data_IF_930550399669
#
_entry.id   IF_930550399669
#
_cell.length_a   1.000
_cell.length_b   1.000
_cell.length_c   1.000
_cell.angle_alpha   90.00
_cell.angle_beta   90.00
_cell.angle_gamma   90.00
#
_symmetry.space_group_name_H-M   'P 1'
#
loop_
_entity.id
_entity.type
_entity.pdbx_description
1 polymer ?
#
# COMPACT_ATOMS: atom_id res chain seq x y z
N UNK A 1 43.41 -26.98 -19.66
CA UNK A 1 43.52 -27.53 -17.96
C UNK A 1 41.99 -27.04 -17.29
N UNK A 2 41.58 -28.18 -16.84
CA UNK A 2 40.10 -27.55 -16.33
C UNK A 2 40.63 -27.52 -14.82
N UNK A 3 40.03 -26.24 -14.47
CA UNK A 3 40.37 -25.64 -13.24
C UNK A 3 39.75 -26.39 -12.18
N UNK A 4 40.48 -27.49 -11.73
CA UNK A 4 40.43 -28.65 -10.79
C UNK A 4 39.98 -27.92 -9.32
N UNK A 5 40.07 -26.16 -8.90
CA UNK A 5 39.27 -25.79 -7.96
C UNK A 5 38.28 -25.49 -8.42
N UNK A 6 37.69 -24.72 -8.99
CA UNK A 6 36.49 -24.64 -9.24
C UNK A 6 35.80 -26.02 -9.53
N UNK A 7 35.90 -27.11 -9.65
CA UNK A 7 34.96 -28.64 -9.66
C UNK A 7 35.27 -29.17 -8.72
N UNK A 8 36.37 -28.48 -7.15
CA UNK A 8 35.87 -29.53 -5.94
C UNK A 8 34.88 -28.23 -5.44
N UNK A 9 35.05 -27.35 -5.28
CA UNK A 9 34.23 -26.26 -4.76
C UNK A 9 32.75 -26.60 -4.97
N UNK A 10 32.24 -26.76 -6.45
CA UNK A 10 31.14 -27.27 -6.43
C UNK A 10 30.63 -28.59 -5.87
N UNK A 11 31.67 -29.54 -6.00
CA UNK A 11 31.15 -30.84 -5.36
C UNK A 11 30.51 -30.53 -3.89
N UNK A 12 31.65 -29.51 -3.09
CA UNK A 12 31.61 -29.35 -1.83
C UNK A 12 30.08 -29.03 -1.43
N UNK A 13 30.01 -28.25 -2.20
CA UNK A 13 28.35 -26.98 -2.27
C UNK A 13 27.55 -28.29 -2.29
N UNK A 14 27.67 -28.78 -3.54
CA UNK A 14 26.62 -30.07 -3.49
C UNK A 14 26.20 -31.05 -2.40
N UNK A 15 27.12 -31.32 -1.49
CA UNK A 15 27.53 -32.61 -0.87
C UNK A 15 26.81 -31.74 0.44
N UNK A 16 27.23 -30.48 0.68
CA UNK A 16 27.15 -29.96 2.20
C UNK A 16 25.25 -29.36 1.60
N UNK A 17 24.74 -28.78 1.10
CA UNK A 17 23.33 -28.91 0.98
C UNK A 17 22.71 -29.98 0.51
N UNK A 18 22.68 -31.13 0.43
CA UNK A 18 21.97 -32.44 -0.56
C UNK A 18 21.70 -31.96 -1.64
N UNK A 19 22.31 -31.35 -2.35
CA UNK A 19 21.83 -31.42 -3.34
C UNK A 19 21.67 -32.34 -4.13
N UNK A 20 20.89 -32.68 -5.44
CA UNK A 20 21.28 -33.84 -6.74
C UNK A 20 21.38 -32.95 -7.53
N UNK A 21 21.87 -33.46 -8.98
CA UNK A 21 21.41 -33.28 -10.24
C UNK A 21 20.65 -33.93 -10.88
N UNK A 22 19.99 -33.25 -11.43
CA UNK A 22 18.41 -33.96 -11.70
C UNK A 22 18.44 -34.92 -13.30
N UNK A 23 19.85 -34.74 -14.10
CA UNK A 23 19.84 -35.79 -15.08
C UNK A 23 20.73 -37.15 -14.26
N UNK A 24 21.19 -37.57 -12.88
CA UNK A 24 21.69 -38.16 -11.96
C UNK A 24 21.11 -39.56 -12.51
N UNK A 25 19.83 -40.14 -12.40
CA UNK A 25 19.17 -41.27 -12.33
C UNK A 25 18.14 -41.49 -13.46
N UNK A 26 17.73 -40.45 -13.61
CA UNK A 26 16.61 -40.43 -15.39
C UNK A 26 17.67 -40.69 -16.42
N UNK A 27 17.03 -41.47 -17.18
CA UNK A 27 17.52 -41.38 -18.89
C UNK A 27 17.42 -40.15 -19.65
N UNK A 28 18.74 -39.44 -19.30
CA UNK A 28 19.00 -37.95 -19.74
C UNK A 28 18.09 -38.45 -21.61
N UNK A 29 16.96 -37.60 -21.66
CA UNK A 29 17.01 -37.57 -23.46
C UNK A 29 17.77 -36.54 -24.31
N UNK A 30 18.31 -36.77 -25.44
CA UNK A 30 18.84 -36.10 -26.57
C UNK A 30 20.38 -36.36 -26.61
N UNK A 31 21.04 -35.18 -26.28
CA UNK A 31 22.56 -35.52 -27.06
C UNK A 31 23.35 -35.39 -25.18
N UNK A 32 24.30 -36.02 -24.78
CA UNK A 32 25.38 -36.19 -23.46
C UNK A 32 25.65 -34.87 -22.98
N UNK A 33 26.15 -33.88 -23.95
CA UNK A 33 26.43 -32.60 -24.23
C UNK A 33 25.61 -31.49 -23.66
N UNK A 34 25.84 -30.14 -22.84
CA UNK A 34 25.12 -29.39 -23.06
C UNK A 34 26.41 -28.28 -23.83
N UNK A 35 27.58 -28.15 -24.39
CA UNK A 35 28.26 -27.03 -24.79
C UNK A 35 29.35 -28.06 -26.04
N UNK A 36 28.63 -27.10 -27.23
CA UNK A 36 28.58 -27.64 -28.45
C UNK A 36 30.01 -27.72 -29.00
N UNK A 37 30.73 -26.88 -28.77
CA UNK A 37 32.16 -26.40 -29.52
C UNK A 37 32.87 -27.73 -28.84
N UNK A 38 32.75 -27.86 -27.81
CA UNK A 38 33.99 -29.19 -26.87
C UNK A 38 33.10 -30.35 -26.41
N UNK A 39 32.25 -30.46 -26.85
CA UNK A 39 31.00 -31.69 -26.79
C UNK A 39 30.98 -32.28 -25.15
N UNK A 40 31.11 -30.88 -24.22
CA UNK A 40 31.31 -31.53 -22.92
C UNK A 40 29.95 -30.98 -22.13
N UNK A 41 29.53 -31.57 -20.60
CA UNK A 41 28.38 -31.18 -20.16
C UNK A 41 29.24 -30.19 -18.87
N UNK A 42 28.15 -28.73 -19.07
CA UNK A 42 28.80 -27.31 -18.40
C UNK A 42 27.12 -27.26 -17.82
N UNK A 43 26.44 -27.35 -18.19
CA UNK A 43 25.20 -26.84 -17.80
C UNK A 43 24.17 -28.05 -16.91
N UNK A 44 24.01 -27.71 -15.59
CA UNK A 44 23.64 -28.56 -14.27
C UNK A 44 22.59 -27.65 -13.84
N UNK A 45 21.17 -28.72 -13.83
CA UNK A 45 19.89 -27.98 -12.88
C UNK A 45 20.18 -29.35 -11.81
N UNK A 46 20.31 -28.31 -10.87
CA UNK A 46 20.67 -29.02 -9.41
C UNK A 46 19.29 -28.81 -8.53
N UNK A 47 18.93 -29.70 -7.93
CA UNK A 47 17.43 -29.54 -7.22
C UNK A 47 17.94 -30.22 -6.04
N UNK A 48 17.09 -29.75 -4.57
CA UNK A 48 17.19 -30.73 -3.59
C UNK A 48 16.59 -32.05 -3.29
N UNK A 49 16.39 -33.19 -2.62
CA UNK A 49 15.97 -34.31 -2.60
C UNK A 49 14.25 -34.13 -2.79
N UNK A 50 13.25 -33.32 -2.21
CA UNK A 50 12.31 -33.27 -2.48
C UNK A 50 11.66 -32.41 -4.10
N UNK A 51 12.64 -31.92 -4.79
CA UNK A 51 12.14 -31.40 -5.90
C UNK A 51 12.49 -32.33 -7.06
N UNK A 52 14.06 -33.46 -6.55
CA UNK A 52 14.42 -34.17 -7.22
C UNK A 52 13.29 -35.20 -7.63
N UNK A 53 12.26 -35.80 -6.43
CA UNK A 53 11.34 -36.78 -6.47
C UNK A 53 10.10 -36.28 -7.29
N UNK A 54 10.04 -35.09 -7.63
CA UNK A 54 8.85 -33.88 -8.62
C UNK A 54 9.54 -34.16 -9.70
N UNK A 55 10.91 -34.55 -10.36
CA UNK A 55 11.10 -34.46 -11.48
C UNK A 55 10.68 -35.35 -12.83
N UNK A 56 10.00 -35.17 -13.41
CA UNK A 56 9.41 -36.19 -14.49
C UNK A 56 10.09 -36.18 -16.01
N UNK A 57 10.77 -34.79 -16.44
CA UNK A 57 11.17 -35.07 -17.13
C UNK A 57 12.59 -34.46 -17.39
N UNK A 58 13.64 -34.45 -18.39
CA UNK A 58 15.16 -33.87 -17.90
C UNK A 58 15.26 -34.24 -19.70
N UNK A 59 15.74 -33.56 -20.33
CA UNK A 59 16.18 -33.18 -21.74
C UNK A 59 17.00 -32.02 -21.93
N UNK A 60 18.44 -33.04 -23.18
CA UNK A 60 18.92 -31.59 -23.41
C UNK A 60 18.55 -31.08 -25.18
N UNK A 61 18.08 -30.81 -25.43
CA UNK A 61 17.62 -30.00 -26.70
C UNK A 61 18.75 -30.01 -28.31
N UNK A 62 18.26 -30.61 -29.00
CA UNK A 62 19.12 -30.98 -29.95
C UNK A 62 19.29 -29.39 -30.58
N UNK A 63 20.65 -28.89 -31.13
CA UNK A 63 20.84 -27.66 -31.98
C UNK A 63 19.39 -27.59 -33.13
N UNK A 64 18.75 -26.48 -32.59
CA UNK A 64 18.38 -25.96 -34.07
C UNK A 64 16.78 -25.96 -33.57
N UNK A 65 16.45 -26.61 -32.44
CA UNK A 65 14.91 -26.71 -32.03
C UNK A 65 14.44 -25.82 -31.37
N UNK A 66 15.43 -24.87 -30.43
CA UNK A 66 15.09 -23.47 -30.29
C UNK A 66 15.72 -23.06 -31.07
N UNK A 67 15.52 -21.48 -31.54
CA UNK A 67 16.42 -20.34 -32.20
C UNK A 67 16.86 -19.44 -31.21
N UNK A 68 18.27 -20.31 -30.71
CA UNK A 68 19.20 -19.27 -29.64
C UNK A 68 20.84 -19.10 -30.59
N UNK A 69 21.15 -17.90 -30.66
CA UNK A 69 22.72 -18.01 -30.74
C UNK A 69 23.71 -18.30 -29.91
N UNK A 70 23.66 -19.19 -28.66
CA UNK A 70 24.32 -19.43 -27.92
C UNK A 70 25.17 -20.81 -28.17
N UNK A 71 26.53 -21.21 -27.90
CA UNK A 71 27.38 -21.90 -27.90
C UNK A 71 27.01 -23.03 -27.04
N UNK A 72 25.63 -22.92 -25.99
CA UNK A 72 25.16 -24.08 -25.63
C UNK A 72 23.96 -25.02 -25.54
N UNK A 73 23.57 -26.25 -25.86
CA UNK A 73 22.23 -26.42 -26.00
C UNK A 73 21.76 -26.29 -24.60
N UNK A 74 20.54 -26.04 -24.77
CA UNK A 74 19.06 -25.85 -23.53
C UNK A 74 19.10 -27.20 -22.77
N UNK A 75 19.27 -26.32 -21.72
CA UNK A 75 18.79 -27.98 -20.59
C UNK A 75 17.34 -27.76 -19.66
N UNK A 76 16.45 -28.85 -20.51
CA UNK A 76 15.01 -28.38 -19.74
C UNK A 76 14.65 -29.58 -18.71
N UNK A 77 13.78 -29.38 -17.90
CA UNK A 77 13.60 -29.89 -17.03
C UNK A 77 12.27 -29.83 -16.57
N UNK A 78 11.26 -31.00 -16.25
CA UNK A 78 9.90 -30.48 -15.81
C UNK A 78 9.50 -31.09 -14.55
N UNK A 79 9.16 -30.52 -13.98
CA UNK A 79 8.68 -30.77 -12.20
C UNK A 79 7.03 -31.04 -11.81
N UNK A 80 6.69 -31.91 -11.28
CA UNK A 80 5.06 -31.79 -11.00
C UNK A 80 5.37 -31.46 -9.59
N UNK A 81 4.61 -30.31 -9.58
CA UNK A 81 4.20 -29.24 -8.09
C UNK A 81 2.76 -29.46 -7.65
N UNK A 82 2.69 -30.14 -6.72
CA UNK A 82 1.87 -29.54 -6.05
C UNK A 82 1.38 -28.02 -4.95
N UNK A 83 1.06 -27.44 -5.69
CA UNK A 83 0.62 -26.18 -5.20
C UNK A 83 -1.04 -25.94 -5.26
N UNK A 84 -1.44 -25.68 -3.87
CA UNK A 84 -2.97 -25.11 -3.87
C UNK A 84 -2.84 -23.56 -5.05
N UNK A 85 -3.41 -23.28 -5.33
CA UNK A 85 -3.35 -22.34 -6.38
C UNK A 85 -4.14 -21.32 -5.40
N UNK A 86 -2.86 -20.37 -5.15
CA UNK A 86 -3.24 -19.10 -4.25
C UNK A 86 -4.09 -18.29 -5.18
N UNK A 87 -5.46 -17.75 -4.60
CA UNK A 87 -5.96 -16.99 -5.42
C UNK A 87 -5.65 -15.58 -5.27
N UNK A 88 -5.18 -15.19 -6.07
CA UNK A 88 -4.80 -13.65 -6.45
C UNK A 88 -5.53 -12.93 -5.76
N UNK A 89 -5.45 -12.54 -4.97
CA UNK A 89 -6.35 -11.29 -4.09
C UNK A 89 -6.43 -10.44 -5.25
N UNK A 90 -7.50 -9.48 -5.80
CA UNK A 90 -7.54 -8.92 -7.08
C UNK A 90 -7.18 -7.92 -6.12
N UNK A 91 -6.53 -6.85 -6.77
CA UNK A 91 -5.72 -5.66 -6.41
C UNK A 91 -6.61 -4.69 -5.73
N UNK A 92 -6.95 -4.12 -4.72
CA UNK A 92 -7.97 -3.12 -4.24
C UNK A 92 -8.23 -1.93 -4.86
N UNK A 93 -9.30 -1.93 -5.64
CA UNK A 93 -9.41 -0.58 -7.00
C UNK A 93 -8.52 0.18 -6.90
N UNK A 94 -7.81 0.85 -8.22
CA UNK A 94 -6.69 1.85 -7.98
C UNK A 94 -7.19 3.17 -7.76
N UNK A 95 -7.23 3.83 -7.12
CA UNK A 95 -7.51 5.61 -7.04
C UNK A 95 -7.21 6.31 -8.79
N UNK A 96 -8.21 7.18 -8.38
CA UNK A 96 -7.48 8.04 -10.06
C UNK A 96 -6.17 8.65 -9.82
N UNK A 97 -5.53 8.15 -10.83
CA UNK A 97 -4.19 8.94 -10.96
C UNK A 97 -4.59 10.35 -11.32
N UNK A 98 -4.55 11.74 -10.79
CA UNK A 98 -4.88 12.96 -10.55
C UNK A 98 -3.80 13.62 -11.30
N UNK A 99 -2.73 13.08 -10.87
CA UNK A 99 -1.35 13.60 -11.51
C UNK A 99 -0.33 13.54 -12.72
N UNK A 100 -1.24 12.54 -13.66
CA UNK A 100 -1.52 12.48 -14.97
C UNK A 100 -2.01 12.39 -15.69
N UNK A 101 -3.33 13.36 -15.15
CA UNK A 101 -4.36 14.19 -15.97
C UNK A 101 -4.25 15.12 -17.02
N UNK A 102 -4.75 15.14 -18.08
CA UNK A 102 -4.56 16.49 -18.83
C UNK A 102 -5.81 17.41 -18.62
N UNK A 103 -5.85 18.46 -19.19
CA UNK A 103 -6.89 19.19 -19.22
C UNK A 103 -7.95 19.29 -19.96
N UNK A 104 -8.04 18.36 -21.13
CA UNK A 104 -9.13 17.93 -21.73
C UNK A 104 -9.77 16.92 -20.86
N UNK A 105 -9.14 16.05 -19.82
CA UNK A 105 -9.64 15.05 -19.32
C UNK A 105 -10.40 15.59 -18.05
N UNK A 106 -9.70 16.78 -17.33
CA UNK A 106 -10.29 17.97 -16.55
C UNK A 106 -11.50 18.16 -16.95
N UNK A 107 -11.91 18.55 -18.48
CA UNK A 107 -13.34 18.91 -18.94
C UNK A 107 -14.24 17.73 -18.72
N UNK A 108 -13.80 17.01 -19.62
CA UNK A 108 -14.69 15.50 -19.44
C UNK A 108 -14.97 15.28 -17.88
N UNK A 109 -14.22 15.10 -17.05
CA UNK A 109 -14.67 14.89 -15.95
C UNK A 109 -15.67 16.28 -15.24
N UNK A 110 -15.77 17.23 -15.40
CA UNK A 110 -16.54 18.42 -15.16
C UNK A 110 -18.17 17.96 -15.66
N UNK A 111 -17.53 17.75 -17.35
CA UNK A 111 -19.22 17.74 -17.96
C UNK A 111 -19.96 16.28 -17.41
N UNK A 112 -19.17 15.23 -17.23
CA UNK A 112 -19.50 13.64 -16.48
C UNK A 112 -20.26 14.04 -14.84
N UNK A 113 -20.06 15.14 -14.44
CA UNK A 113 -20.11 15.30 -12.93
C UNK A 113 -21.85 16.61 -12.99
N UNK A 114 -21.90 16.96 -14.54
CA UNK A 114 -22.94 18.36 -14.48
C UNK A 114 -24.74 17.84 -14.06
N UNK A 115 -25.24 16.72 -15.31
CA UNK A 115 -26.05 16.23 -15.22
C UNK A 115 -26.71 15.28 -13.76
N UNK A 116 -25.48 14.31 -13.40
CA UNK A 116 -25.84 13.75 -12.12
C UNK A 116 -26.22 14.62 -11.13
N UNK A 117 -25.32 16.21 -10.74
CA UNK A 117 -24.92 16.28 -9.41
C UNK A 117 -26.01 17.71 -9.76
N UNK A 118 -26.38 17.80 -10.76
CA UNK A 118 -27.61 19.11 -10.46
C UNK A 118 -29.32 17.91 -10.14
N UNK A 119 -29.26 17.18 -11.01
CA UNK A 119 -30.27 16.35 -10.12
C UNK A 119 -30.59 15.88 -9.21
N UNK A 120 -29.28 15.41 -7.99
CA UNK A 120 -29.10 15.14 -6.73
C UNK A 120 -29.70 16.45 -6.06
N UNK A 121 -29.14 17.69 -6.56
CA UNK A 121 -29.49 19.27 -6.24
C UNK A 121 -30.64 19.24 -5.97
N UNK A 122 -31.25 19.04 -6.99
CA UNK A 122 -32.91 18.70 -7.19
C UNK A 122 -33.75 18.19 -6.91
N UNK A 123 -33.28 17.04 -6.11
CA UNK A 123 -33.39 15.45 -5.08
C UNK A 123 -33.53 16.16 -3.85
N UNK A 124 -32.65 17.07 -3.48
CA UNK A 124 -32.14 17.85 -2.35
C UNK A 124 -33.48 18.81 -2.02
N UNK A 125 -34.07 19.76 -3.19
CA UNK A 125 -35.00 20.81 -2.46
C UNK A 125 -36.36 20.05 -2.65
N UNK A 126 -36.95 18.89 -3.29
CA UNK A 126 -37.92 18.20 -3.21
C UNK A 126 -38.47 17.71 -2.17
N UNK A 127 -37.61 17.19 -1.27
CA UNK A 127 -38.25 16.19 -0.51
C UNK A 127 -38.01 17.45 0.97
N UNK A 128 -39.12 17.02 1.79
CA UNK A 128 -38.89 17.73 3.37
C UNK A 128 -38.12 16.99 4.08
N UNK A 129 -38.08 15.88 4.18
CA UNK A 129 -36.76 15.44 4.90
C UNK A 129 -35.98 14.93 3.89
N UNK A 130 -34.61 15.28 4.40
CA UNK A 130 -33.44 14.53 3.31
C UNK A 130 -32.64 13.40 4.44
N UNK A 131 -32.32 12.33 3.72
CA UNK A 131 -31.88 11.27 4.05
C UNK A 131 -30.04 11.81 3.97
N UNK A 132 -29.55 12.56 4.87
CA UNK A 132 -27.99 12.84 4.78
C UNK A 132 -27.21 12.13 4.09
N UNK A 133 -27.06 10.65 4.74
CA UNK A 133 -26.72 9.58 4.58
C UNK A 133 -26.36 8.96 3.15
N UNK A 134 -27.96 8.81 2.67
CA UNK A 134 -28.39 8.43 0.97
C UNK A 134 -27.87 9.52 0.20
N UNK A 135 -27.40 11.11 0.80
CA UNK A 135 -27.49 11.99 -0.39
C UNK A 135 -25.87 12.16 -0.68
N UNK A 136 -25.36 11.36 0.61
CA UNK A 136 -23.65 11.65 0.64
C UNK A 136 -23.41 10.57 -0.08
N UNK A 137 -23.88 9.11 -0.32
CA UNK A 137 -23.22 7.93 -1.13
C UNK A 137 -23.75 8.03 -1.96
N UNK A 138 -24.88 9.01 -2.70
CA UNK A 138 -25.14 8.97 -4.17
C UNK A 138 -24.09 10.24 -4.98
N UNK A 139 -23.47 11.14 -3.20
CA UNK A 139 -22.70 12.29 -4.42
C UNK A 139 -21.52 11.78 -4.43
N UNK A 140 -20.74 11.25 -3.32
CA UNK A 140 -19.78 10.08 -3.82
C UNK A 140 -19.71 9.18 -4.75
N UNK A 141 -20.53 8.20 -4.89
CA UNK A 141 -20.73 7.26 -6.22
C UNK A 141 -21.00 8.29 -7.30
N UNK A 142 -21.11 9.44 -7.49
CA UNK A 142 -21.34 10.19 -8.71
C UNK A 142 -19.66 10.88 -9.11
N UNK A 143 -19.13 11.66 -8.14
CA UNK A 143 -17.73 11.53 -8.17
C UNK A 143 -16.52 10.32 -9.13
N UNK A 144 -16.97 9.18 -8.22
CA UNK A 144 -16.14 7.95 -8.15
C UNK A 144 -16.34 7.61 -9.72
N UNK A 145 -17.81 7.61 -10.21
CA UNK A 145 -18.34 7.05 -11.71
C UNK A 145 -17.69 8.18 -12.48
N UNK A 146 -17.69 9.12 -12.49
CA UNK A 146 -17.28 10.56 -13.13
C UNK A 146 -15.47 10.44 -13.53
N UNK A 147 -14.57 10.07 -12.70
CA UNK A 147 -12.95 10.20 -11.95
C UNK A 147 -13.11 8.51 -13.32
N UNK A 148 -13.53 7.77 -13.04
CA UNK A 148 -13.51 5.86 -13.15
C UNK A 148 -13.30 5.84 -14.86
N UNK A 149 -14.19 6.94 -15.57
CA UNK A 149 -14.57 7.20 -17.01
C UNK A 149 -13.56 8.10 -17.39
N UNK A 150 -13.22 9.30 -17.17
CA UNK A 150 -12.41 10.43 -17.34
C UNK A 150 -10.63 10.25 -16.78
N UNK A 151 -10.56 9.96 -15.48
CA UNK A 151 -9.07 9.98 -14.92
C UNK A 151 -8.27 8.27 -15.06
N UNK A 152 -7.14 8.78 -15.67
CA UNK A 152 -6.64 7.51 -15.53
C UNK A 152 -6.05 7.06 -14.40
N UNK A 153 -6.34 5.31 -14.03
CA UNK A 153 -5.81 4.95 -12.82
C UNK A 153 -4.58 4.90 -13.11
N UNK A 154 -3.66 4.54 -12.09
CA UNK A 154 -2.21 4.26 -12.06
C UNK A 154 -1.92 2.46 -12.99
N UNK A 155 -2.21 2.90 -14.03
CA UNK A 155 -1.74 1.21 -15.14
C UNK A 155 -0.29 0.90 -13.77
N UNK A 156 -0.20 -0.53 -13.39
CA UNK A 156 0.71 -1.22 -13.77
C UNK A 156 2.39 -0.80 -14.53
N UNK A 157 3.58 -1.22 -13.97
CA UNK A 157 4.57 -0.99 -14.48
C UNK A 157 5.10 -1.91 -15.45
N UNK A 158 5.39 -1.27 -17.41
CA UNK A 158 5.54 -2.31 -18.13
C UNK A 158 6.86 -2.97 -17.65
N UNK A 159 7.88 -2.95 -16.65
CA UNK A 159 8.45 -3.85 -16.26
C UNK A 159 8.51 -4.57 -15.12
N UNK A 160 7.19 -4.66 -14.64
CA UNK A 160 6.62 -5.59 -13.63
C UNK A 160 6.42 -7.11 -14.72
N UNK A 161 7.11 -7.56 -15.18
CA UNK A 161 7.20 -8.61 -16.15
C UNK A 161 5.79 -9.61 -15.55
N UNK A 162 5.72 -9.92 -16.44
CA UNK A 162 4.22 -10.97 -16.49
C UNK A 162 4.56 -12.06 -15.24
N UNK A 163 3.76 -12.00 -14.39
CA UNK A 163 3.65 -13.07 -13.24
C UNK A 163 4.87 -12.67 -11.99
N UNK A 164 5.32 -11.68 -11.92
CA UNK A 164 6.00 -11.10 -10.96
C UNK A 164 5.15 -10.23 -9.80
N UNK A 165 4.87 -11.34 -9.13
CA UNK A 165 3.41 -10.73 -7.93
C UNK A 165 4.28 -10.77 -6.69
N UNK A 166 3.79 -10.38 -5.65
CA UNK A 166 4.71 -10.34 -4.14
C UNK A 166 5.44 -11.27 -3.78
N UNK A 167 4.85 -12.33 -4.05
CA UNK A 167 5.02 -14.19 -3.56
C UNK A 167 6.63 -14.27 -4.27
N UNK A 168 6.33 -14.66 -5.50
CA UNK A 168 7.84 -14.16 -6.26
C UNK A 168 8.73 -12.77 -6.65
N UNK A 169 8.17 -11.85 -5.92
CA UNK A 169 9.67 -10.67 -5.81
C UNK A 169 10.11 -11.51 -4.29
N UNK A 170 9.15 -11.75 -2.83
CA UNK A 170 9.79 -12.32 -1.63
C UNK A 170 10.96 -13.33 -2.09
N UNK A 171 10.47 -14.49 -2.97
CA UNK A 171 11.46 -15.54 -3.12
C UNK A 171 12.14 -15.31 -3.94
N UNK A 172 12.41 -14.04 -5.02
CA UNK A 172 13.93 -13.66 -5.89
C UNK A 172 14.33 -12.60 -5.05
N UNK A 173 14.00 -11.96 -3.74
CA UNK A 173 14.83 -11.32 -2.88
C UNK A 173 15.53 -12.36 -1.56
N UNK A 174 14.79 -13.47 -1.56
CA UNK A 174 15.01 -14.67 -0.41
C UNK A 174 16.71 -15.50 -1.76
N UNK A 175 16.17 -15.64 -2.70
CA UNK A 175 16.95 -16.25 -3.60
C UNK A 175 18.78 -15.22 -3.50
N UNK A 176 18.32 -14.24 -4.09
CA UNK A 176 19.44 -13.03 -3.99
C UNK A 176 20.18 -12.73 -2.89
N UNK A 177 19.42 -12.64 -1.80
CA UNK A 177 20.00 -13.12 -0.73
C UNK A 177 21.23 -14.06 0.00
N UNK A 178 20.32 -15.45 -0.46
CA UNK A 178 21.43 -16.94 -0.34
C UNK A 178 22.39 -16.58 -1.17
N UNK A 179 22.44 -15.77 -2.38
CA UNK A 179 23.19 -16.39 -3.26
C UNK A 179 24.45 -15.09 -2.57
N UNK A 180 23.87 -13.73 -2.48
CA UNK A 180 24.98 -12.98 -2.06
C UNK A 180 25.38 -13.85 -0.96
N UNK A 181 25.03 -14.65 0.25
CA UNK A 181 26.08 -15.25 1.23
C UNK A 181 27.11 -16.29 0.21
N UNK A 182 26.90 -17.30 -0.82
CA UNK A 182 27.45 -17.67 -1.84
C UNK A 182 28.89 -17.17 -2.02
N UNK A 183 28.61 -15.49 -2.90
CA UNK A 183 29.53 -15.10 -3.30
C UNK A 183 30.82 -14.97 -2.12
N UNK A 184 30.75 -14.47 -1.70
CA UNK A 184 31.40 -14.30 -0.35
C UNK A 184 32.23 -14.59 0.75
N UNK A 185 31.50 -16.30 0.56
CA UNK A 185 31.87 -17.15 1.68
C UNK A 185 33.17 -17.35 1.75
N UNK A 186 33.83 -16.90 0.45
CA UNK A 186 35.59 -16.98 -0.06
C UNK A 186 35.78 -15.55 0.69
N UNK A 187 35.47 -14.73 0.39
CA UNK A 187 36.03 -13.16 0.87
C UNK A 187 35.69 -12.91 2.39
N UNK A 188 35.18 -13.96 3.03
CA UNK A 188 35.02 -13.36 4.21
C UNK A 188 36.22 -14.11 4.68
N UNK A 189 36.14 -15.31 4.74
CA UNK A 189 37.35 -15.77 5.06
C UNK A 189 38.86 -15.24 5.01
N UNK A 190 38.93 -14.61 3.85
CA UNK A 190 40.37 -13.83 3.87
C UNK A 190 40.27 -12.75 4.83
N UNK A 191 39.04 -11.57 4.48
CA UNK A 191 39.05 -10.53 5.27
C UNK A 191 38.67 -10.81 6.96
N UNK A 192 38.69 -11.88 7.36
CA UNK A 192 37.92 -11.86 8.86
C UNK A 192 39.13 -11.74 9.26
N UNK A 193 40.59 -12.31 8.81
CA UNK A 193 42.05 -12.37 9.00
C UNK A 193 42.67 -11.28 9.08
N UNK A 194 42.51 -10.24 7.98
CA UNK A 194 43.32 -8.83 7.36
C UNK A 194 42.86 -7.83 8.02
N UNK A 195 41.22 -7.73 7.96
CA UNK A 195 40.49 -6.24 8.03
C UNK A 195 38.99 -6.63 8.96
N UNK A 196 39.25 -6.22 10.49
CA UNK A 196 37.83 -6.41 11.42
C UNK A 196 37.15 -5.30 10.91
N UNK A 197 37.53 -3.69 10.22
CA UNK A 197 36.39 -2.74 10.33
C UNK A 197 35.70 -3.25 8.98
N UNK A 198 36.48 -4.11 7.36
CA UNK A 198 35.65 -4.59 6.73
C UNK A 198 34.86 -5.47 6.57
N UNK A 199 35.25 -6.62 7.32
CA UNK A 199 34.65 -7.54 7.57
C UNK A 199 33.28 -7.45 8.74
N UNK A 200 33.17 -6.30 9.61
CA UNK A 200 32.01 -5.45 10.03
C UNK A 200 31.28 -4.96 9.18
N UNK A 201 31.82 -4.18 8.57
CA UNK A 201 30.92 -3.96 6.96
C UNK A 201 30.17 -4.47 6.14
N UNK A 202 30.89 -6.05 6.05
CA UNK A 202 30.13 -7.19 5.44
C UNK A 202 29.26 -7.88 5.82
N UNK A 203 29.64 -7.84 7.23
CA UNK A 203 28.72 -8.10 7.93
C UNK A 203 26.94 -7.52 8.04
N UNK A 204 27.59 -6.01 8.31
CA UNK A 204 26.23 -5.37 7.68
C UNK A 204 25.33 -5.64 6.85
N UNK A 205 25.97 -5.37 5.39
CA UNK A 205 25.85 -6.21 4.14
C UNK A 205 25.17 -7.21 4.19
N UNK A 206 25.52 -8.17 5.16
CA UNK A 206 24.76 -9.67 5.23
C UNK A 206 23.53 -9.71 6.25
N UNK A 207 23.08 -8.74 6.96
CA UNK A 207 22.17 -8.67 7.97
C UNK A 207 21.28 -8.52 6.95
N UNK A 208 20.19 -9.61 6.09
CA UNK A 208 18.97 -8.81 5.36
C UNK A 208 18.43 -7.63 5.93
N UNK A 209 17.93 -7.02 4.78
CA UNK A 209 16.83 -6.14 5.33
C UNK A 209 16.15 -6.27 5.45
N UNK A 210 15.56 -6.25 6.38
CA UNK A 210 13.97 -6.50 7.36
C UNK A 210 13.06 -6.66 6.54
N UNK A 211 12.21 -7.85 5.99
CA UNK A 211 11.63 -7.44 5.26
C UNK A 211 10.18 -7.37 6.26
N UNK A 212 9.92 -7.10 7.08
CA UNK A 212 8.98 -6.47 7.88
C UNK A 212 9.27 -5.07 7.65
N UNK A 213 7.82 -5.13 6.88
CA UNK A 213 7.36 -3.57 6.77
C UNK A 213 6.59 -2.62 8.20
N UNK A 214 6.43 -3.53 9.36
CA UNK A 214 5.90 -3.00 9.89
C UNK A 214 6.93 -3.42 11.64
N UNK A 215 6.42 -2.40 12.38
CA UNK A 215 7.06 -2.89 14.03
C UNK A 215 6.27 -4.03 14.63
N UNK A 216 7.46 -4.49 14.93
CA UNK A 216 6.82 -5.16 16.61
C UNK A 216 6.32 -4.04 17.42
N UNK A 217 5.00 -3.81 18.11
CA UNK A 217 4.81 -3.31 18.83
C UNK A 217 4.46 -3.83 20.59
N UNK A 218 4.50 -2.99 21.76
CA UNK A 218 4.36 -3.72 23.12
C UNK A 218 3.36 -2.62 23.44
N UNK A 219 2.06 -3.20 24.14
CA UNK A 219 1.29 -2.58 24.84
C UNK A 219 0.61 -3.70 26.05
N UNK A 220 -0.16 -2.86 26.92
CA UNK A 220 -0.40 -3.89 28.57
C UNK A 220 0.14 -5.15 28.69
N UNK A 221 1.84 -5.29 28.17
CA UNK A 221 2.33 -6.78 28.24
C UNK A 221 2.07 -7.81 27.10
N UNK A 222 1.31 -7.29 26.37
CA UNK A 222 1.38 -7.94 24.67
C UNK A 222 2.07 -7.67 24.14
N UNK A 223 2.35 -8.65 22.82
CA UNK A 223 3.58 -8.28 22.29
C UNK A 223 3.04 -8.39 21.14
N UNK A 224 2.83 -7.46 19.92
CA UNK A 224 2.46 -7.83 18.77
C UNK A 224 2.94 -7.50 17.34
N UNK A 225 3.48 -8.76 16.89
CA UNK A 225 3.92 -9.20 15.61
C UNK A 225 3.49 -9.15 14.59
N UNK A 226 2.17 -9.40 14.60
CA UNK A 226 1.41 -9.53 12.98
C UNK A 226 0.91 -8.64 12.15
N UNK A 227 0.35 -8.22 10.90
CA UNK A 227 -0.12 -7.15 10.65
C UNK A 227 -1.22 -6.51 11.30
N UNK A 228 -2.26 -7.23 11.37
CA UNK A 228 -3.61 -7.54 12.00
C UNK A 228 -3.16 -7.42 13.77
N UNK A 229 -2.13 -7.75 14.46
CA UNK A 229 -2.16 -7.47 15.81
C UNK A 229 -1.89 -6.54 16.18
N UNK A 230 -0.83 -6.15 15.30
CA UNK A 230 -0.60 -4.32 15.31
C UNK A 230 -1.44 -3.58 15.21
N UNK A 231 -2.29 -3.82 14.44
CA UNK A 231 -3.15 -2.80 13.75
C UNK A 231 -4.44 -2.42 14.82
N UNK A 232 -4.55 -3.95 15.29
CA UNK A 232 -5.57 -4.19 16.66
C UNK A 232 -4.82 -3.18 17.72
N UNK A 233 -3.54 -3.50 18.29
CA UNK A 233 -2.95 -3.26 19.63
C UNK A 233 -2.65 -1.46 19.37
N UNK A 234 -2.85 -0.94 18.14
CA UNK A 234 -3.06 0.39 18.04
C UNK A 234 -3.99 0.90 17.87
N UNK A 235 -4.93 0.47 17.58
CA UNK A 235 -6.54 0.79 17.88
C UNK A 235 -6.71 0.49 19.42
N UNK A 236 -6.54 -0.48 19.82
CA UNK A 236 -6.15 -0.62 21.78
C UNK A 236 -6.01 0.42 22.24
N UNK A 237 -4.81 0.99 22.19
CA UNK A 237 -4.15 2.14 22.64
C UNK A 237 -4.89 3.23 22.27
N UNK A 238 -5.17 3.96 21.20
CA UNK A 238 -5.74 5.14 21.10
C UNK A 238 -7.10 4.97 21.69
N UNK A 239 -8.05 3.97 21.50
CA UNK A 239 -9.25 3.92 22.20
C UNK A 239 -8.97 4.19 23.60
N UNK A 240 -8.24 3.88 24.53
CA UNK A 240 -8.07 4.30 25.67
C UNK A 240 -7.69 5.37 25.69
N UNK A 241 -6.27 6.16 25.09
CA UNK A 241 -6.39 7.49 25.35
C UNK A 241 -7.55 8.61 25.05
N UNK A 242 -8.33 7.94 23.70
CA UNK A 242 -9.59 9.02 23.44
C UNK A 242 -10.82 8.80 24.32
N UNK A 243 -10.72 7.88 25.50
CA UNK A 243 -11.79 7.58 26.65
C UNK A 243 -11.55 9.16 27.79
N UNK A 244 -12.35 9.57 27.93
CA UNK A 244 -12.71 10.40 29.06
C UNK A 244 -12.21 9.80 30.01
N UNK A 245 -11.28 10.14 30.45
CA UNK A 245 -10.36 10.09 31.81
C UNK A 245 -11.45 11.24 33.04
N UNK A 246 -11.76 10.35 34.19
CA UNK A 246 -11.93 11.64 35.28
C UNK A 246 -10.88 11.88 35.68
N UNK A 247 -10.13 13.01 35.11
CA UNK A 247 -9.00 13.53 36.19
C UNK A 247 -9.67 14.86 37.04
N UNK A 248 -8.93 14.64 38.30
CA UNK A 248 -9.26 15.04 39.38
C UNK A 248 -8.74 16.56 39.15
N UNK A 249 -8.20 17.59 38.20
CA UNK A 249 -7.97 18.69 38.23
C UNK A 249 -8.47 19.14 36.70
N UNK A 250 -9.90 19.15 36.86
CA UNK A 250 -11.03 19.22 35.55
C UNK A 250 -10.66 20.94 35.94
N UNK A 251 -10.38 21.60 34.22
CA UNK A 251 -10.14 23.12 34.53
C UNK A 251 -11.59 23.31 34.57
N UNK A 252 -12.35 24.10 35.75
CA UNK A 252 -13.42 25.16 35.83
C UNK A 252 -13.41 26.00 34.83
N UNK A 253 -12.51 27.19 34.59
CA UNK A 253 -12.32 28.31 34.18
C UNK A 253 -12.57 27.94 32.62
N UNK A 254 -11.70 26.97 32.60
CA UNK A 254 -12.27 26.63 30.56
C UNK A 254 -13.51 26.48 30.69
N UNK A 255 -13.94 25.43 31.34
CA UNK A 255 -15.34 24.92 31.45
C UNK A 255 -16.16 26.40 31.29
N UNK A 256 -15.78 27.03 32.51
CA UNK A 256 -16.94 27.91 32.70
C UNK A 256 -16.80 29.06 31.27
N UNK A 257 -15.87 29.78 30.17
CA UNK A 257 -15.43 30.05 29.32
C UNK A 257 -16.27 29.44 28.07
N UNK A 258 -16.28 27.87 27.89
CA UNK A 258 -17.04 27.00 26.85
C UNK A 258 -17.98 27.61 27.48
N UNK A 259 -18.95 27.28 28.50
CA UNK A 259 -20.84 27.58 28.77
C UNK A 259 -20.91 28.69 28.41
N UNK A 260 -20.06 29.74 28.98
CA UNK A 260 -20.39 30.99 28.22
C UNK A 260 -20.66 31.30 26.77
N UNK A 261 -19.43 30.84 25.78
CA UNK A 261 -19.77 30.93 24.74
C UNK A 261 -20.93 30.21 24.15
N UNK A 262 -20.82 29.01 24.61
CA UNK A 262 -22.36 28.44 23.81
C UNK A 262 -23.72 28.57 24.48
N UNK A 263 -23.63 29.59 25.54
CA UNK A 263 -24.65 30.46 25.86
C UNK A 263 -25.07 31.36 24.73
N UNK A 264 -24.03 32.11 24.90
CA UNK A 264 -24.30 33.19 23.49
C UNK A 264 -24.45 32.65 22.29
N UNK A 265 -24.16 31.94 21.95
CA UNK A 265 -24.19 31.35 20.16
C UNK A 265 -25.93 31.01 20.47
N UNK A 266 -26.44 30.00 21.32
CA UNK A 266 -27.77 29.54 21.85
C UNK A 266 -28.69 31.09 21.38
N UNK A 267 -28.37 31.96 21.98
CA UNK A 267 -29.19 33.34 22.09
C UNK A 267 -29.25 33.74 20.87
N UNK A 268 -27.64 33.88 19.99
CA UNK A 268 -27.63 34.59 19.05
C UNK A 268 -28.72 33.82 17.94
N UNK A 269 -28.31 32.15 17.93
CA UNK A 269 -29.17 31.61 17.09
C UNK A 269 -30.75 31.58 17.40
N UNK A 270 -31.25 31.59 18.06
CA UNK A 270 -32.61 31.94 18.64
C UNK A 270 -33.28 33.34 17.91
N UNK A 271 -32.26 33.97 18.00
CA UNK A 271 -33.08 35.46 17.24
C UNK A 271 -33.12 36.01 15.91
N UNK A 272 -32.37 35.23 15.20
CA UNK A 272 -31.84 35.64 13.83
C UNK A 272 -32.85 34.54 12.83
N UNK A 273 -33.72 33.56 13.44
CA UNK A 273 -34.71 32.76 12.61
C UNK A 273 -33.44 31.32 12.01
N UNK A 274 -33.38 29.49 12.94
CA UNK A 274 -33.08 28.81 12.27
C UNK A 274 -31.90 28.73 11.81
N UNK A 275 -30.80 29.24 11.50
CA UNK A 275 -29.59 29.53 10.66
C UNK A 275 -28.34 30.01 11.96
N UNK A 276 -27.06 29.17 11.78
CA UNK A 276 -26.08 29.52 12.64
C UNK A 276 -25.94 31.19 12.53
N UNK A 277 -25.10 31.75 13.50
CA UNK A 277 -24.75 33.37 13.31
C UNK A 277 -23.65 33.46 11.72
N UNK A 278 -24.30 34.01 11.13
CA UNK A 278 -23.85 34.51 9.84
C UNK A 278 -24.44 33.89 8.57
N UNK A 279 -25.37 33.37 8.88
CA UNK A 279 -26.55 32.70 7.77
C UNK A 279 -26.22 31.53 7.33
N UNK A 280 -26.69 31.06 5.75
CA UNK A 280 -26.84 30.02 4.74
C UNK A 280 -25.44 30.18 4.58
N UNK A 281 -24.86 29.32 4.45
CA UNK A 281 -23.21 28.68 3.47
C UNK A 281 -23.18 29.31 2.60
N UNK A 282 -22.60 29.99 1.90
CA UNK A 282 -22.40 30.18 0.27
C UNK A 282 -21.21 29.88 -0.51
N UNK A 283 -21.73 29.68 -1.93
CA UNK A 283 -21.23 28.81 -2.79
C UNK A 283 -19.78 29.43 -2.99
N UNK A 284 -19.42 31.00 -2.05
CA UNK A 284 -18.36 31.85 -2.84
C UNK A 284 -17.47 31.18 -1.24
N UNK A 285 -17.57 30.72 -0.02
CA UNK A 285 -17.04 30.42 0.92
C UNK A 285 -16.44 28.93 0.80
N UNK A 286 -17.75 27.90 -0.44
CA UNK A 286 -17.10 26.63 -0.43
C UNK A 286 -16.12 26.88 -1.50
N UNK A 287 -16.10 27.66 -2.32
CA UNK A 287 -15.08 27.62 -3.21
C UNK A 287 -13.45 28.06 -2.88
N UNK A 288 -13.62 28.86 -2.00
CA UNK A 288 -12.70 29.64 -1.65
C UNK A 288 -11.95 28.41 -0.40
N UNK A 289 -12.73 27.58 0.23
CA UNK A 289 -12.05 26.32 1.19
C UNK A 289 -11.86 25.36 -0.21
N UNK A 290 -12.15 25.14 -0.79
CA UNK A 290 -11.91 24.03 -2.11
C UNK A 290 -10.68 24.54 -2.40
N UNK A 291 -10.30 26.10 -2.76
CA UNK A 291 -9.43 26.06 -3.46
C UNK A 291 -8.01 25.82 -2.51
N UNK A 292 -8.18 25.76 -1.51
CA UNK A 292 -7.20 25.93 -0.42
C UNK A 292 -6.98 24.19 -0.19
N UNK A 293 -7.23 23.48 -0.81
CA UNK A 293 -7.16 22.46 -0.37
C UNK A 293 -6.01 21.67 -0.67
N UNK A 294 -4.95 20.72 -0.36
CA UNK A 294 -3.99 20.68 -0.90
C UNK A 294 -3.87 19.49 -1.72
N UNK A 295 -3.29 19.34 -2.79
CA UNK A 295 -2.82 18.03 -3.59
C UNK A 295 -2.41 17.10 -2.74
N UNK A 296 -2.52 15.89 -3.45
CA UNK A 296 -2.18 14.70 -3.06
C UNK A 296 -1.90 14.12 -1.94
N UNK A 297 -3.23 14.53 -1.41
CA UNK A 297 -3.43 13.79 0.10
C UNK A 297 -3.75 12.43 0.40
N UNK A 298 -3.77 12.05 1.00
CA UNK A 298 -4.59 10.65 1.15
C UNK A 298 -5.71 10.60 1.07
N UNK A 299 -6.67 10.42 0.56
CA UNK A 299 -8.28 9.94 0.32
C UNK A 299 -8.58 8.81 1.89
N UNK A 300 -9.99 9.54 2.40
CA UNK A 300 -10.83 8.90 3.29
C UNK A 300 -11.22 7.46 3.36
N UNK A 301 -11.84 6.69 4.17
CA UNK A 301 -12.49 5.45 4.04
C UNK A 301 -13.49 5.45 2.76
N UNK A 302 -13.92 6.11 2.12
CA UNK A 302 -14.44 6.51 1.20
C UNK A 302 -14.35 6.92 -0.13
N UNK A 303 -12.48 7.19 -0.08
CA UNK A 303 -11.91 7.00 -1.17
C UNK A 303 -11.80 8.39 -2.47
N UNK A 304 -12.14 9.16 -1.34
CA UNK A 304 -12.80 10.61 -2.16
C UNK A 304 -11.44 11.21 -2.27
N UNK A 305 -10.58 11.92 -3.11
CA UNK A 305 -9.16 12.69 -2.85
C UNK A 305 -9.84 14.18 -3.88
N UNK A 306 -8.48 14.93 -2.42
CA UNK A 306 -8.66 16.44 -2.71
C UNK A 306 -9.09 17.26 -4.25
N UNK A 307 -8.67 16.09 -5.14
CA UNK A 307 -8.92 16.39 -6.78
C UNK A 307 -9.88 16.08 -7.10
N UNK A 308 -10.86 15.28 -6.18
CA UNK A 308 -12.48 15.66 -7.04
C UNK A 308 -12.85 16.65 -6.51
N UNK A 309 -12.68 17.17 -5.72
CA UNK A 309 -13.16 18.68 -5.40
C UNK A 309 -12.71 19.22 -5.98
N UNK A 310 -11.68 19.94 -5.86
CA UNK A 310 -10.56 21.00 -6.82
C UNK A 310 -11.36 20.99 -8.11
N UNK A 311 -10.98 20.03 -8.87
CA UNK A 311 -11.60 19.34 -10.40
C UNK A 311 -13.46 19.53 -10.91
N UNK A 312 -13.71 19.39 -9.55
CA UNK A 312 -15.25 19.19 -10.11
C UNK A 312 -16.23 20.37 -10.71
N UNK A 313 -15.26 21.35 -10.61
CA UNK A 313 -16.37 22.73 -10.99
C UNK A 313 -17.15 23.53 -9.94
N UNK A 314 -17.70 24.39 -10.69
CA UNK A 314 -19.08 24.67 -10.05
C UNK A 314 -20.00 23.32 -9.54
N UNK A 315 -20.30 22.67 -10.29
CA UNK A 315 -21.26 21.79 -9.99
C UNK A 315 -21.15 21.16 -8.37
N UNK A 316 -19.53 20.90 -8.42
CA UNK A 316 -19.12 20.09 -6.97
C UNK A 316 -19.54 21.38 -5.94
N UNK A 317 -19.15 22.67 -6.38
CA UNK A 317 -19.47 23.49 -5.18
C UNK A 317 -20.67 23.40 -4.91
N UNK A 318 -21.70 23.80 -5.48
CA UNK A 318 -23.10 23.53 -5.41
C UNK A 318 -23.77 22.55 -4.61
N UNK A 319 -23.53 21.43 -5.15
CA UNK A 319 -23.59 20.28 -4.09
C UNK A 319 -22.87 20.12 -2.69
N UNK A 320 -21.60 20.33 -2.53
CA UNK A 320 -21.22 20.59 -0.77
C UNK A 320 -21.95 21.53 -0.04
N UNK A 321 -21.77 22.48 -1.35
CA UNK A 321 -22.54 23.90 -0.39
C UNK A 321 -24.58 23.49 0.62
N UNK A 322 -24.82 23.01 -0.40
CA UNK A 322 -26.34 22.09 -0.62
C UNK A 322 -26.04 21.83 0.57
N UNK A 323 -25.39 20.15 0.27
CA UNK A 323 -25.11 19.11 1.89
C UNK A 323 -24.95 19.50 3.07
N UNK A 324 -23.77 20.89 3.03
CA UNK A 324 -23.47 21.60 4.08
C UNK A 324 -24.35 22.33 4.77
N UNK A 325 -25.42 22.96 4.26
CA UNK A 325 -26.63 23.34 4.43
C UNK A 325 -27.71 22.73 5.10
N UNK A 326 -27.84 21.24 4.43
CA UNK A 326 -28.93 20.18 5.12
C UNK A 326 -28.06 20.02 6.33
N UNK A 327 -26.90 19.92 6.99
CA UNK A 327 -25.70 19.18 7.98
C UNK A 327 -26.33 20.33 8.97
N UNK A 328 -26.26 21.31 8.43
CA UNK A 328 -26.80 23.00 9.56
C UNK A 328 -28.10 23.22 10.04
N UNK A 329 -29.40 22.79 9.10
CA UNK A 329 -30.26 22.64 9.45
C UNK A 329 -30.93 21.55 10.07
N UNK A 330 -30.26 20.36 9.80
CA UNK A 330 -30.90 19.09 10.34
C UNK A 330 -30.14 18.55 11.55
N UNK A 331 -28.76 19.69 11.88
CA UNK A 331 -28.04 19.06 13.08
C UNK A 331 -27.54 17.78 12.75
N UNK A 332 -27.60 17.48 11.96
CA UNK A 332 -26.78 15.87 11.26
C UNK A 332 -25.96 15.93 10.29
N UNK A 333 -24.45 15.43 10.68
CA UNK A 333 -23.48 15.04 10.02
C UNK A 333 -23.55 13.27 9.13
N UNK A 334 -23.58 13.36 8.00
CA UNK A 334 -23.57 11.74 7.63
C UNK A 334 -22.38 11.06 8.52
N UNK A 335 -22.50 9.63 8.61
CA UNK A 335 -22.30 8.76 9.67
C UNK A 335 -20.51 8.54 8.71
N UNK A 336 -20.39 8.51 7.59
CA UNK A 336 -19.20 8.27 6.65
C UNK A 336 -18.17 9.80 6.87
N UNK A 337 -18.85 10.42 7.41
CA UNK A 337 -17.84 11.35 7.86
C UNK A 337 -17.17 11.43 9.20
N UNK A 338 -17.95 10.65 9.74
CA UNK A 338 -17.11 10.20 11.35
C UNK A 338 -16.39 8.93 11.42
N UNK A 339 -15.98 8.63 10.30
CA UNK A 339 -15.32 7.42 9.77
C UNK A 339 -14.00 8.47 9.44
N UNK A 340 -12.64 7.40 9.45
CA UNK A 340 -11.90 7.86 9.94
C UNK A 340 -10.88 6.29 9.52
N UNK A 341 -9.44 6.74 8.41
CA UNK A 341 -8.65 5.95 8.25
C UNK A 341 -7.85 6.39 9.37
N UNK A 342 -7.16 5.37 10.60
CA UNK A 342 -6.08 5.79 11.07
C UNK A 342 -4.78 5.32 10.82
N UNK A 343 -3.98 5.74 10.59
CA UNK A 343 -2.48 5.62 10.09
C UNK A 343 -1.62 6.06 11.33
N UNK A 344 -0.91 4.66 11.69
CA UNK A 344 0.06 5.53 12.88
C UNK A 344 1.46 5.69 12.42
N UNK A 345 1.96 7.09 12.27
CA UNK A 345 3.31 7.52 12.16
C UNK A 345 3.96 7.73 13.18
N UNK A 346 5.10 7.10 13.13
CA UNK A 346 6.86 7.14 14.22
C UNK A 346 7.14 8.23 14.27
N UNK A 347 7.01 8.77 15.51
CA UNK A 347 7.50 10.18 15.55
C UNK A 347 9.33 10.34 15.50
N UNK A 348 9.78 9.19 15.47
CA UNK A 348 11.40 9.37 14.98
C UNK A 348 12.60 9.77 15.79
N UNK A 349 13.54 9.90 15.57
CA UNK A 349 14.49 10.13 16.97
C UNK A 349 15.06 8.81 17.36
N UNK A 350 15.38 9.03 18.64
CA UNK A 350 15.75 7.62 19.26
C UNK A 350 15.04 7.02 19.98
N UNK A 351 13.53 7.24 19.44
CA UNK A 351 12.23 7.04 20.62
C UNK A 351 12.45 5.48 20.18
N UNK A 352 11.84 4.66 21.31
CA UNK A 352 11.47 2.91 21.35
C UNK A 352 10.60 3.10 20.19
N UNK A 353 10.62 2.19 18.95
CA UNK A 353 9.82 1.81 17.92
C UNK A 353 8.97 0.81 18.48
N UNK A 354 8.91 0.00 19.64
CA UNK A 354 8.01 -0.86 20.31
C UNK A 354 6.94 -0.38 21.13
N UNK A 355 6.96 0.94 21.47
CA UNK A 355 5.83 1.52 22.38
C UNK A 355 5.20 2.29 21.39
N UNK A 356 3.48 2.48 21.60
CA UNK A 356 2.62 2.80 21.01
C UNK A 356 2.37 4.44 21.05
N UNK A 357 2.97 4.84 22.62
CA UNK A 357 3.27 6.28 22.48
C UNK A 357 3.83 7.18 21.52
N UNK A 358 5.32 6.19 20.95
CA UNK A 358 5.81 7.08 20.25
C UNK A 358 5.82 6.60 18.77
N UNK A 359 4.18 7.05 18.72
CA UNK A 359 3.10 7.18 17.37
C UNK A 359 2.32 8.29 17.67
N UNK A 360 1.93 8.81 16.41
CA UNK A 360 0.87 9.76 16.12
C UNK A 360 -0.26 9.01 15.59
N UNK A 361 -1.35 9.31 15.84
CA UNK A 361 -2.72 8.67 15.13
C UNK A 361 -2.63 9.86 14.16
N UNK A 362 -2.29 9.75 12.54
CA UNK A 362 -2.60 10.70 11.48
C UNK A 362 -3.77 10.15 11.21
N UNK A 363 -5.33 10.93 11.12
CA UNK A 363 -6.66 10.33 10.17
C UNK A 363 -6.66 10.94 8.81
N UNK A 364 -6.87 10.18 8.63
CA UNK A 364 -7.51 10.01 6.78
C UNK A 364 -8.79 10.19 6.78
N UNK A 365 -9.29 11.56 6.59
CA UNK A 365 -10.67 12.25 6.75
C UNK A 365 -11.29 12.51 5.45
N UNK A 366 -12.21 12.53 5.08
CA UNK A 366 -12.89 13.29 3.67
C UNK A 366 -12.88 14.79 3.40
N UNK A 367 -13.35 15.50 4.66
CA UNK A 367 -13.04 17.27 4.43
C UNK A 367 -12.20 17.80 5.38
N UNK A 368 -11.65 17.19 6.04
CA UNK A 368 -10.96 17.98 7.26
C UNK A 368 -9.30 18.07 7.35
N UNK A 369 -8.77 17.74 5.82
CA UNK A 369 -7.20 17.59 5.60
C UNK A 369 -6.65 19.13 4.89
N UNK A 370 -7.82 19.98 5.07
CA UNK A 370 -7.03 21.64 4.34
C UNK A 370 -6.94 22.75 5.08
N UNK A 371 -7.19 22.59 6.62
CA UNK A 371 -7.83 23.91 7.36
C UNK A 371 -6.44 23.07 8.98
N UNK A 372 -5.32 23.01 8.45
CA UNK A 372 -4.70 23.17 9.62
C UNK A 372 -3.49 24.20 9.05
N UNK A 373 -3.68 25.17 9.66
CA UNK A 373 -2.18 26.43 9.88
C UNK A 373 -2.74 27.61 10.24
N UNK A 374 -3.09 28.16 10.99
CA UNK A 374 -3.13 29.25 11.48
C UNK A 374 -2.86 29.58 13.20
#
# INVERSE_FOLDING_TARGET
>A
MSNNYKSKELLKFVSRHHLLYAGGEIQIKGPNYSYITKQTMLDYILCNESMYRKLRYYEILDEGEISSTSDHLPVVAEFVIDSNPHRVMNSCDKLPAWHKVSDAQINEYKKLLNDPVDMLIDKMRSFSYVDIDAINDEFVNILHTAADIAIPKCGFNPHTKPYWNADVKRAHDNERSKRRCWSCYDDLNETAECDVRLFWKQIKRFKGRSSKVYPEIVYENKVCNTPESVANCFAEYFHDIYQPKDENNFDNDFKCSIESTYNEIIKTCGVEGEYLPGGLITEKEVTELIGQLKYRKAAGHDRVQNEHLRHGGISVVKCVTAIFNIIVKQGRIPQNWKLGLLVPIFKGGTKCKTSPDNYRPDIAKIITKGISDN
#
